data_IF_122348867647
#
_entry.id   IF_122348867647
#
_cell.length_a   1.000
_cell.length_b   1.000
_cell.length_c   1.000
_cell.angle_alpha   90.00
_cell.angle_beta   90.00
_cell.angle_gamma   90.00
#
_symmetry.space_group_name_H-M   'P 1'
#
loop_
_entity.id
_entity.type
_entity.pdbx_description
1 polymer ?
#
# COMPACT_ATOMS: atom_id res chain seq x y z
N UNK A 1 15.15 -77.18 32.15
CA UNK A 1 15.31 -76.13 31.45
C UNK A 1 13.50 -75.74 31.01
N UNK A 2 13.18 -74.82 31.77
CA UNK A 2 11.90 -74.04 31.43
C UNK A 2 11.79 -72.86 30.36
N UNK A 3 10.70 -73.16 29.07
CA UNK A 3 10.51 -72.40 28.13
C UNK A 3 9.25 -71.50 28.73
N UNK A 4 9.37 -70.03 28.72
CA UNK A 4 8.03 -69.52 28.80
C UNK A 4 8.01 -68.49 27.62
N UNK A 5 6.64 -68.61 27.18
CA UNK A 5 6.28 -68.09 26.16
C UNK A 5 5.61 -66.90 26.54
N UNK A 6 5.92 -65.55 26.34
CA UNK A 6 5.47 -64.29 26.43
C UNK A 6 4.88 -63.57 25.58
N UNK A 7 3.22 -63.49 25.59
CA UNK A 7 2.59 -63.56 25.09
C UNK A 7 2.42 -61.91 24.79
N UNK A 8 2.77 -60.89 24.00
CA UNK A 8 2.80 -59.34 23.66
C UNK A 8 1.57 -59.07 23.53
N UNK A 9 -0.10 -59.04 24.66
CA UNK A 9 -1.26 -58.12 23.96
C UNK A 9 -1.17 -57.12 23.73
N UNK A 10 -1.01 -56.54 22.38
CA UNK A 10 -1.36 -55.22 21.77
C UNK A 10 -2.41 -54.50 21.82
N UNK A 11 -2.58 -53.99 23.05
CA UNK A 11 -4.30 -52.96 23.13
C UNK A 11 -4.07 -52.08 21.95
N UNK A 12 -4.92 -52.42 20.65
CA UNK A 12 -4.70 -51.32 19.78
C UNK A 12 -6.39 -50.59 20.22
N UNK A 13 -5.54 -49.44 21.02
CA UNK A 13 -6.76 -48.37 20.97
C UNK A 13 -7.16 -47.89 20.11
N UNK A 14 -8.53 -48.33 19.69
CA UNK A 14 -9.02 -47.50 18.72
C UNK A 14 -9.75 -46.25 18.98
N UNK A 15 -8.69 -45.04 18.83
CA UNK A 15 -9.20 -43.73 18.48
C UNK A 15 -10.48 -43.64 18.12
N UNK A 16 -11.62 -43.27 18.45
CA UNK A 16 -12.53 -43.23 17.50
C UNK A 16 -12.50 -42.15 16.22
N UNK A 17 -12.44 -42.15 15.22
CA UNK A 17 -12.25 -41.01 14.35
C UNK A 17 -13.36 -40.59 14.64
N UNK A 18 -14.03 -39.24 15.31
CA UNK A 18 -14.50 -38.70 15.60
C UNK A 18 -14.71 -37.25 14.10
N UNK A 19 -15.31 -38.17 13.13
CA UNK A 19 -15.71 -37.19 12.06
C UNK A 19 -15.65 -35.97 12.06
N UNK A 20 -15.00 -35.06 12.10
CA UNK A 20 -14.38 -33.51 12.17
C UNK A 20 -15.70 -32.61 11.64
N UNK A 21 -16.63 -31.72 12.07
CA UNK A 21 -17.35 -31.42 11.39
C UNK A 21 -16.66 -30.16 10.49
N UNK A 22 -16.94 -30.19 9.02
CA UNK A 22 -16.06 -29.72 8.39
C UNK A 22 -17.06 -28.46 8.17
N UNK A 23 -16.79 -27.79 8.45
CA UNK A 23 -17.57 -26.12 8.37
C UNK A 23 -17.65 -25.19 6.79
N UNK A 24 -18.38 -24.86 6.31
CA UNK A 24 -18.36 -23.49 4.97
C UNK A 24 -18.29 -22.37 5.70
N UNK A 25 -17.68 -21.07 5.24
CA UNK A 25 -17.39 -20.34 5.85
C UNK A 25 -19.12 -19.24 5.79
N UNK A 26 -18.84 -18.83 6.99
CA UNK A 26 -20.66 -18.13 7.05
C UNK A 26 -21.05 -17.03 7.27
N UNK A 27 -22.01 -16.14 7.31
CA UNK A 27 -22.22 -14.75 7.85
C UNK A 27 -21.73 -14.84 9.30
N UNK A 28 -22.70 -15.83 9.86
CA UNK A 28 -22.56 -16.42 11.34
C UNK A 28 -21.40 -16.25 11.81
N UNK A 29 -20.69 -16.98 11.01
CA UNK A 29 -19.07 -17.61 11.62
C UNK A 29 -18.02 -16.07 11.66
N UNK A 30 -18.21 -15.19 10.60
CA UNK A 30 -17.53 -14.40 10.66
C UNK A 30 -17.89 -13.48 11.72
N UNK A 31 -19.07 -12.92 11.94
CA UNK A 31 -20.01 -12.20 12.94
C UNK A 31 -19.04 -12.95 14.28
N UNK A 32 -18.95 -13.86 14.76
CA UNK A 32 -18.82 -14.66 15.91
C UNK A 32 -16.84 -14.31 16.06
N UNK A 33 -16.27 -13.63 15.23
CA UNK A 33 -14.87 -13.52 15.36
C UNK A 33 -14.70 -11.88 15.21
N UNK A 34 -16.00 -11.23 15.08
CA UNK A 34 -16.28 -9.72 14.71
C UNK A 34 -16.45 -8.95 16.05
N UNK A 35 -16.23 -8.11 16.25
CA UNK A 35 -15.99 -7.01 17.61
C UNK A 35 -16.20 -5.60 16.75
N UNK A 36 -17.16 -4.48 17.48
CA UNK A 36 -17.33 -3.10 17.17
C UNK A 36 -16.90 -2.21 17.77
N UNK A 37 -15.65 -1.54 17.04
CA UNK A 37 -15.15 -0.34 17.88
C UNK A 37 -15.27 0.94 17.43
N UNK A 38 -14.83 1.77 18.04
CA UNK A 38 -14.77 3.00 17.36
C UNK A 38 -13.42 3.76 17.15
N UNK A 39 -13.28 4.82 16.53
CA UNK A 39 -12.34 5.46 16.45
C UNK A 39 -12.50 7.18 17.18
N UNK A 40 -11.85 7.46 17.84
CA UNK A 40 -12.09 9.09 18.81
C UNK A 40 -10.83 9.54 18.44
N UNK A 41 -10.32 10.33 18.08
CA UNK A 41 -9.48 11.73 17.75
C UNK A 41 -8.01 10.56 17.11
N UNK A 42 -8.31 9.48 17.07
CA UNK A 42 -7.01 9.06 16.47
C UNK A 42 -6.66 7.93 17.64
N UNK A 43 -7.44 7.59 18.55
CA UNK A 43 -7.49 6.54 19.21
C UNK A 43 -8.38 5.56 19.05
N UNK A 44 -8.01 4.01 18.91
CA UNK A 44 -8.97 2.99 18.82
C UNK A 44 -9.88 3.03 20.43
N UNK A 45 -11.02 2.43 20.30
CA UNK A 45 -12.15 2.24 21.52
C UNK A 45 -12.70 0.89 21.09
N UNK A 46 -12.64 -0.10 21.79
CA UNK A 46 -12.80 -1.70 21.92
C UNK A 46 -12.06 -2.39 20.57
N UNK A 47 -11.19 -2.02 20.41
CA UNK A 47 -10.17 -3.25 19.14
C UNK A 47 -9.22 -3.99 19.96
N UNK A 48 -9.30 -4.33 21.20
CA UNK A 48 -8.37 -4.48 21.93
C UNK A 48 -7.60 -6.06 21.41
N UNK A 49 -8.17 -6.77 20.66
CA UNK A 49 -7.39 -7.84 19.60
C UNK A 49 -6.60 -7.60 18.79
N UNK A 50 -6.58 -6.24 18.44
CA UNK A 50 -5.70 -5.60 17.36
C UNK A 50 -4.71 -5.14 17.73
N UNK A 51 -5.11 -3.83 18.47
CA UNK A 51 -4.12 -3.20 19.53
C UNK A 51 -3.00 -4.27 19.90
N UNK A 52 -3.51 -4.98 20.74
CA UNK A 52 -2.31 -6.11 21.18
C UNK A 52 -1.55 -6.73 20.06
N UNK A 53 -2.28 -7.13 18.95
CA UNK A 53 -1.60 -7.59 17.98
C UNK A 53 0.03 -6.33 17.14
N UNK A 54 -0.61 -5.37 17.11
CA UNK A 54 0.07 -3.93 16.72
C UNK A 54 0.90 -3.79 17.84
N UNK A 55 0.64 -3.76 18.99
CA UNK A 55 1.73 -3.39 20.20
C UNK A 55 3.32 -4.50 20.03
N UNK A 56 2.72 -5.83 19.61
CA UNK A 56 3.72 -6.59 19.40
C UNK A 56 4.62 -6.70 18.07
N UNK A 57 4.05 -5.72 17.20
CA UNK A 57 4.68 -6.18 15.82
C UNK A 57 5.58 -5.36 15.79
N UNK A 58 6.81 -5.71 14.40
CA UNK A 58 7.50 -5.35 14.18
C UNK A 58 7.20 -4.69 12.70
N UNK A 59 6.50 -5.30 11.87
CA UNK A 59 5.86 -4.62 10.92
C UNK A 59 4.24 -4.86 10.74
N UNK A 60 3.67 -3.11 10.18
CA UNK A 60 2.20 -3.36 9.97
C UNK A 60 1.77 -3.34 8.51
N UNK A 61 0.83 -4.08 8.00
CA UNK A 61 0.16 -3.89 6.46
C UNK A 61 -1.09 -3.47 6.53
N UNK A 62 -0.94 -2.00 6.18
CA UNK A 62 -2.42 -1.89 5.50
C UNK A 62 -2.31 -1.89 4.14
N UNK A 63 -3.55 -3.27 4.16
CA UNK A 63 -4.34 -3.25 1.99
C UNK A 63 -5.49 -2.21 2.44
N UNK A 64 -4.80 -1.27 1.67
CA UNK A 64 -6.25 -0.39 1.65
C UNK A 64 -7.07 -0.21 0.06
N UNK A 65 -8.54 0.64 0.05
CA UNK A 65 -8.82 0.91 -0.72
C UNK A 65 -8.80 2.61 -1.00
N UNK A 66 -8.01 3.08 -2.36
CA UNK A 66 -7.62 4.38 -2.30
C UNK A 66 -9.19 5.14 -2.51
N UNK A 67 -8.03 6.75 -1.63
CA UNK A 67 -9.23 8.04 -1.82
C UNK A 67 -10.64 8.02 -0.83
N UNK A 68 -10.65 7.01 -0.03
CA UNK A 68 -11.66 6.90 1.35
C UNK A 68 -11.01 7.84 2.33
N UNK A 69 -12.11 8.58 2.84
CA UNK A 69 -12.39 9.67 3.97
C UNK A 69 -12.29 8.97 5.34
N UNK A 70 -12.46 7.53 5.27
CA UNK A 70 -12.83 7.11 6.97
C UNK A 70 -11.21 6.01 6.82
N UNK A 71 -10.59 5.59 6.03
CA UNK A 71 -9.15 4.89 5.64
C UNK A 71 -7.91 6.45 6.46
N UNK A 72 -8.62 7.35 5.79
CA UNK A 72 -7.49 8.31 6.26
C UNK A 72 -7.46 8.51 7.81
N UNK A 73 -8.94 8.53 8.58
CA UNK A 73 -8.92 8.29 9.83
C UNK A 73 -8.31 7.11 10.71
N UNK A 74 -8.52 5.96 9.92
CA UNK A 74 -7.96 4.79 10.12
C UNK A 74 -6.34 4.92 10.08
N UNK A 75 -6.18 5.42 9.35
CA UNK A 75 -4.19 5.40 8.98
C UNK A 75 -3.69 6.44 9.97
N UNK A 76 -4.68 7.72 10.89
CA UNK A 76 -4.13 8.50 11.71
C UNK A 76 -4.33 7.73 12.68
N UNK A 77 -4.79 7.26 13.33
CA UNK A 77 -5.22 6.43 14.70
C UNK A 77 -4.51 5.17 14.47
N UNK A 78 -4.24 4.30 13.62
CA UNK A 78 -2.52 3.41 13.25
C UNK A 78 -1.21 4.23 13.69
N UNK A 79 -1.05 5.13 13.13
CA UNK A 79 0.16 5.84 13.47
C UNK A 79 0.49 6.71 15.25
N UNK A 80 -0.89 6.89 15.16
CA UNK A 80 -1.38 7.18 16.82
C UNK A 80 -0.58 5.87 18.13
N UNK A 81 -1.14 5.05 17.59
CA UNK A 81 -0.84 3.75 18.16
C UNK A 81 0.44 3.11 18.29
N UNK A 82 1.04 3.04 17.24
CA UNK A 82 2.19 2.38 16.77
C UNK A 82 3.50 3.10 17.31
N UNK A 83 3.79 4.85 17.63
CA UNK A 83 4.21 5.45 17.22
C UNK A 83 5.12 4.76 19.00
N UNK A 84 4.09 4.96 20.02
CA UNK A 84 4.86 4.34 21.56
C UNK A 84 5.34 3.26 21.44
N UNK A 85 5.35 2.36 20.12
CA UNK A 85 5.58 0.78 20.30
C UNK A 85 7.01 0.86 19.56
N UNK A 86 7.68 2.17 18.89
CA UNK A 86 8.54 2.31 18.53
C UNK A 86 8.95 2.36 17.06
N UNK A 87 7.64 2.50 16.51
CA UNK A 87 7.39 2.84 14.83
C UNK A 87 8.19 4.52 14.54
N UNK A 88 8.62 4.33 13.93
CA UNK A 88 9.33 5.49 13.23
C UNK A 88 9.54 5.91 11.78
N UNK A 89 9.33 4.47 11.10
CA UNK A 89 8.80 4.15 9.81
C UNK A 89 7.70 4.17 9.07
N UNK A 90 7.39 5.19 7.83
CA UNK A 90 5.89 4.93 7.39
C UNK A 90 5.98 4.67 5.94
N UNK A 91 5.59 3.53 5.33
CA UNK A 91 6.46 3.21 3.84
C UNK A 91 4.87 3.54 3.38
N UNK A 92 5.26 3.86 1.84
CA UNK A 92 3.54 4.32 1.25
C UNK A 92 3.72 3.85 -0.39
N UNK A 93 2.55 3.50 -1.14
CA UNK A 93 2.61 3.38 -2.74
C UNK A 93 3.02 4.31 -3.42
N UNK A 94 4.29 5.15 -3.36
CA UNK A 94 4.12 6.04 -4.04
C UNK A 94 6.19 6.31 -4.24
N UNK A 95 6.46 7.17 -5.41
CA UNK A 95 7.74 6.75 -5.86
C UNK A 95 8.93 7.31 -4.43
N UNK A 96 10.07 6.85 -4.29
CA UNK A 96 10.95 7.31 -3.26
C UNK A 96 11.15 8.89 -2.84
N UNK A 97 10.99 9.73 -3.90
CA UNK A 97 11.58 11.19 -4.77
C UNK A 97 10.03 11.42 -3.69
N UNK A 98 8.87 11.38 -4.50
CA UNK A 98 7.62 11.84 -4.45
C UNK A 98 7.06 11.66 -2.86
N UNK A 99 7.83 10.79 -2.22
CA UNK A 99 7.46 10.81 -0.87
C UNK A 99 8.39 11.55 -0.07
N UNK A 100 9.89 11.87 -0.24
CA UNK A 100 10.72 12.77 0.26
C UNK A 100 10.06 14.32 0.03
N UNK A 101 9.63 14.68 -1.06
CA UNK A 101 8.90 15.54 -1.60
C UNK A 101 7.50 15.87 -0.31
N UNK A 102 6.55 15.06 -0.49
CA UNK A 102 5.62 14.97 0.29
C UNK A 102 5.83 15.35 1.80
N UNK A 103 6.92 14.54 2.18
CA UNK A 103 7.70 14.57 4.04
C UNK A 103 8.35 16.40 4.40
N UNK A 104 9.05 16.75 3.02
CA UNK A 104 9.46 17.85 3.10
C UNK A 104 8.63 19.01 3.07
N UNK A 105 6.95 19.10 2.46
CA UNK A 105 6.05 20.13 2.46
C UNK A 105 5.30 20.08 3.41
N UNK A 106 4.85 18.58 4.05
CA UNK A 106 4.11 18.36 4.73
C UNK A 106 4.28 19.21 6.28
N UNK A 107 5.83 18.66 6.84
CA UNK A 107 6.43 19.57 7.42
C UNK A 107 6.98 21.30 7.75
N UNK A 108 6.38 21.72 6.78
CA UNK A 108 6.44 22.95 6.29
C UNK A 108 4.60 23.81 6.25
N UNK A 109 4.04 22.43 6.26
CA UNK A 109 2.68 22.83 6.47
C UNK A 109 1.35 22.37 5.62
N UNK A 110 0.37 21.74 5.65
CA UNK A 110 -0.79 21.53 5.42
C UNK A 110 -0.86 22.37 4.31
N UNK A 111 -1.36 23.46 3.87
CA UNK A 111 -1.07 24.60 2.72
C UNK A 111 0.07 24.28 1.68
N UNK A 112 1.25 23.90 2.06
CA UNK A 112 2.70 23.92 1.08
C UNK A 112 2.02 22.52 0.62
N UNK A 113 1.71 21.60 0.68
CA UNK A 113 0.87 20.28 0.25
C UNK A 113 0.02 20.79 -0.91
N UNK A 114 -1.00 21.68 -0.42
CA UNK A 114 -2.03 22.05 -0.86
C UNK A 114 -1.64 22.86 -2.43
N UNK A 115 -0.57 23.44 -2.30
CA UNK A 115 -0.56 24.73 -2.98
C UNK A 115 0.82 24.05 -4.00
N UNK A 116 1.41 23.03 -3.59
CA UNK A 116 1.89 21.87 -4.97
C UNK A 116 1.44 21.35 -5.43
N UNK A 117 0.20 20.77 -5.42
CA UNK A 117 -1.04 20.09 -5.97
C UNK A 117 -1.76 20.65 -6.21
N UNK A 118 -2.28 22.21 -6.45
CA UNK A 118 -2.57 23.15 -6.96
C UNK A 118 -1.55 23.40 -8.19
N UNK A 119 -0.51 23.45 -7.98
CA UNK A 119 0.26 23.96 -9.26
C UNK A 119 0.18 22.95 -10.16
N UNK A 120 0.09 21.33 -9.88
CA UNK A 120 0.73 20.47 -10.76
C UNK A 120 -0.65 19.52 -11.10
N UNK A 121 -1.83 19.59 -10.63
CA UNK A 121 -3.05 19.02 -11.04
C UNK A 121 -3.74 19.69 -12.19
N UNK A 122 -4.72 18.99 -12.36
CA UNK A 122 -5.48 19.93 -13.40
C UNK A 122 -7.37 19.01 -13.32
N UNK A 123 -8.38 19.48 -12.48
CA UNK A 123 -9.38 18.87 -12.39
C UNK A 123 -10.06 18.65 -13.61
N UNK A 124 -9.81 19.20 -14.22
CA UNK A 124 -10.34 19.02 -15.87
C UNK A 124 -9.68 17.34 -16.77
N UNK A 125 -8.77 17.50 -16.48
CA UNK A 125 -8.42 15.82 -16.74
C UNK A 125 -7.64 14.63 -15.55
N UNK A 126 -8.34 14.75 -13.99
CA UNK A 126 -7.84 14.28 -13.13
C UNK A 126 -6.89 13.85 -13.03
N UNK A 127 -5.57 15.36 -13.57
CA UNK A 127 -4.25 14.90 -13.23
C UNK A 127 -3.93 15.01 -11.97
N UNK A 128 -2.98 14.20 -10.77
CA UNK A 128 -2.21 14.84 -9.73
C UNK A 128 -1.04 14.27 -9.76
N UNK A 129 -0.02 15.67 -9.47
CA UNK A 129 1.55 14.69 -9.29
C UNK A 129 1.84 13.52 -8.07
N UNK A 130 1.40 13.25 -7.12
CA UNK A 130 1.29 12.40 -6.71
C UNK A 130 0.01 11.50 -5.98
N UNK A 131 0.17 10.32 -5.97
CA UNK A 131 -1.14 9.34 -5.92
C UNK A 131 -1.69 9.23 -4.78
N UNK A 132 -2.82 9.08 -4.32
CA UNK A 132 -3.17 8.32 -2.58
C UNK A 132 -2.88 9.73 -1.93
N UNK A 133 -2.66 10.78 -2.31
CA UNK A 133 -2.62 11.92 -1.53
C UNK A 133 -3.47 13.17 -1.54
N UNK A 134 -4.50 13.41 -2.49
CA UNK A 134 -4.94 14.22 -3.06
C UNK A 134 -5.97 14.66 -1.85
N UNK A 135 -6.49 13.81 -1.05
CA UNK A 135 -7.64 14.58 0.00
C UNK A 135 -6.97 15.49 1.40
N UNK A 136 -8.30 15.73 2.03
CA UNK A 136 -8.03 16.19 2.89
C UNK A 136 -7.46 15.24 4.52
N UNK A 137 -8.53 14.05 4.62
CA UNK A 137 -8.12 13.22 5.40
C UNK A 137 -6.76 12.69 5.30
N UNK A 138 -6.06 13.00 4.41
CA UNK A 138 -4.41 12.55 3.78
C UNK A 138 -3.70 13.17 4.22
N UNK A 139 -4.07 14.68 4.14
CA UNK A 139 -3.17 15.53 4.73
C UNK A 139 -3.03 15.82 6.02
N UNK A 140 -4.25 15.39 7.34
CA UNK A 140 -3.90 14.90 8.35
C UNK A 140 -3.40 13.45 8.96
N UNK A 141 -3.29 12.74 8.19
CA UNK A 141 -2.67 11.80 8.72
C UNK A 141 -0.93 11.93 8.24
N UNK A 142 -1.24 12.66 7.14
CA UNK A 142 0.52 13.15 6.74
C UNK A 142 1.23 14.05 7.96
N UNK A 143 0.33 14.82 8.36
CA UNK A 143 0.71 15.69 9.55
C UNK A 143 1.11 15.08 10.72
N UNK A 144 0.21 14.02 10.74
CA UNK A 144 0.10 13.07 12.21
C UNK A 144 1.46 12.31 12.55
N UNK A 145 1.84 12.25 10.75
CA UNK A 145 3.16 11.32 10.87
C UNK A 145 4.10 11.75 10.69
N UNK A 146 4.04 13.53 10.43
CA UNK A 146 5.65 14.23 10.07
C UNK A 146 5.37 14.76 12.14
N UNK A 147 4.36 14.71 12.43
CA UNK A 147 4.33 15.43 13.99
C UNK A 147 5.11 14.17 14.94
N UNK A 148 4.24 13.12 14.72
CA UNK A 148 4.98 12.17 15.59
C UNK A 148 6.54 11.50 14.94
N UNK A 149 7.04 12.03 14.31
CA UNK A 149 8.99 11.67 13.88
C UNK A 149 8.69 10.42 12.85
N UNK A 150 7.49 10.23 12.15
CA UNK A 150 7.51 9.20 11.28
C UNK A 150 8.57 10.26 9.93
N UNK A 151 9.63 8.64 9.37
CA UNK A 151 10.25 8.86 8.09
C UNK A 151 9.41 8.22 7.28
N UNK A 152 9.14 9.18 5.54
CA UNK A 152 8.27 8.55 4.55
C UNK A 152 9.10 7.89 3.80
N UNK A 153 8.58 6.57 3.58
CA UNK A 153 9.46 5.75 2.64
C UNK A 153 8.32 5.64 1.62
N UNK A 154 8.91 6.01 0.56
CA UNK A 154 8.36 5.91 -1.16
C UNK A 154 9.23 4.67 -1.82
N UNK A 155 7.92 3.05 -1.68
CA UNK A 155 8.56 2.13 -2.10
C UNK A 155 8.56 1.89 -4.03
N UNK A 156 7.07 2.94 -4.27
CA UNK A 156 6.57 2.79 -5.93
C UNK A 156 7.17 3.08 -6.99
N UNK A 157 7.33 3.03 -8.41
CA UNK A 157 7.98 4.20 -9.04
C UNK A 157 7.04 5.66 -9.22
N UNK A 158 8.30 6.41 -9.59
CA UNK A 158 7.37 7.56 -9.46
C UNK A 158 5.91 7.35 -10.38
N UNK A 159 5.38 8.52 -10.02
CA UNK A 159 3.70 8.06 -10.20
C UNK A 159 3.63 8.48 -11.88
N UNK A 160 2.70 8.22 -12.49
CA UNK A 160 2.51 8.44 -14.19
C UNK A 160 2.73 10.18 -14.34
N UNK A 161 2.15 10.63 -13.63
CA UNK A 161 1.36 12.25 -13.93
C UNK A 161 2.96 13.15 -12.93
N UNK A 162 3.90 12.67 -12.46
CA UNK A 162 5.01 12.87 -11.90
C UNK A 162 5.54 13.83 -12.84
N UNK A 163 5.54 13.52 -13.80
CA UNK A 163 7.40 13.77 -14.83
C UNK A 163 7.39 15.57 -14.55
N UNK A 164 5.93 16.15 -14.74
CA UNK A 164 6.08 17.48 -15.22
C UNK A 164 6.39 18.56 -13.91
N UNK A 165 6.68 17.45 -12.60
CA UNK A 165 7.34 18.41 -11.16
C UNK A 165 8.22 17.76 -11.05
N UNK A 166 8.69 16.66 -11.46
CA UNK A 166 10.22 15.96 -11.73
C UNK A 166 11.19 16.54 -12.67
N UNK A 167 10.56 17.03 -13.47
CA UNK A 167 11.77 17.93 -14.59
C UNK A 167 11.81 19.25 -14.40
N UNK A 168 10.60 19.93 -13.47
CA UNK A 168 11.24 21.12 -12.76
C UNK A 168 11.83 21.04 -11.71
N UNK A 169 11.99 20.17 -10.99
CA UNK A 169 12.32 19.60 -10.08
C UNK A 169 14.09 19.60 -10.30
N UNK A 170 14.69 19.18 -11.15
CA UNK A 170 15.87 18.70 -11.79
C UNK A 170 16.23 20.04 -11.56
N UNK A 171 15.75 21.00 -12.36
CA UNK A 171 15.73 22.25 -12.66
C UNK A 171 16.07 22.85 -11.60
N UNK A 172 14.86 23.18 -10.42
CA UNK A 172 15.65 23.88 -9.36
C UNK A 172 16.90 22.98 -8.78
N UNK A 173 17.01 22.21 -8.20
CA UNK A 173 17.68 21.73 -7.77
C UNK A 173 19.19 21.96 -8.15
N UNK A 174 19.30 21.96 -9.47
CA UNK A 174 20.51 22.54 -10.52
C UNK A 174 20.94 23.99 -9.67
N UNK A 175 19.96 24.77 -9.40
CA UNK A 175 20.18 25.82 -9.08
C UNK A 175 20.85 27.23 -10.08
N UNK A 176 22.04 27.71 -9.56
CA UNK A 176 22.75 28.33 -10.25
C UNK A 176 23.87 27.78 -10.94
N UNK A 177 23.88 26.23 -10.74
CA UNK A 177 24.42 25.52 -12.10
C UNK A 177 23.88 25.31 -13.47
N UNK A 178 22.89 25.44 -13.09
CA UNK A 178 21.59 25.00 -14.65
C UNK A 178 22.51 25.56 -16.03
N UNK A 179 22.78 24.74 -16.63
CA UNK A 179 23.44 25.30 -18.12
C UNK A 179 22.50 25.88 -18.88
N UNK A 180 22.72 26.68 -19.88
CA UNK A 180 21.91 27.23 -21.11
C UNK A 180 21.06 26.23 -21.40
N UNK A 181 22.21 24.92 -21.65
CA UNK A 181 21.17 24.08 -22.43
C UNK A 181 20.22 23.06 -21.73
N UNK A 182 20.24 22.71 -20.50
CA UNK A 182 19.57 22.50 -19.55
C UNK A 182 18.67 23.38 -19.52
N UNK A 183 18.00 24.47 -19.22
CA UNK A 183 17.33 25.42 -19.24
C UNK A 183 16.23 25.32 -20.65
N UNK A 184 17.05 25.45 -21.68
CA UNK A 184 16.41 24.93 -23.21
C UNK A 184 15.57 23.97 -23.13
N UNK A 185 15.95 22.73 -23.18
CA UNK A 185 15.56 21.49 -22.61
C UNK A 185 14.63 21.77 -21.58
N UNK A 186 14.43 21.89 -20.73
CA UNK A 186 13.60 22.35 -19.22
C UNK A 186 12.05 22.60 -20.22
N UNK A 187 12.41 23.56 -20.49
CA UNK A 187 11.08 24.32 -21.04
C UNK A 187 10.35 23.70 -22.62
N UNK A 188 11.26 22.94 -23.07
CA UNK A 188 10.50 22.32 -24.14
C UNK A 188 9.72 21.21 -23.44
N UNK A 189 10.54 20.48 -22.51
CA UNK A 189 9.85 19.12 -21.58
C UNK A 189 8.58 19.58 -21.35
N UNK A 190 8.81 20.68 -20.49
CA UNK A 190 7.22 21.22 -19.81
C UNK A 190 6.27 21.57 -20.93
N UNK A 191 6.31 21.83 -21.72
CA UNK A 191 5.32 21.98 -22.31
C UNK A 191 5.48 21.22 -23.18
N UNK A 192 6.40 20.35 -23.69
CA UNK A 192 5.69 18.46 -24.22
C UNK A 192 4.97 17.55 -23.29
N UNK A 193 5.85 17.81 -22.04
CA UNK A 193 4.58 16.50 -21.10
C UNK A 193 3.75 16.75 -21.09
N UNK A 194 3.10 18.57 -20.63
CA UNK A 194 1.84 18.47 -20.18
C UNK A 194 1.15 18.87 -21.65
N UNK A 195 1.11 18.58 -23.04
CA UNK A 195 0.42 18.25 -24.15
C UNK A 195 0.46 16.46 -24.38
N UNK A 196 1.19 16.24 -23.88
CA UNK A 196 1.36 14.17 -23.79
C UNK A 196 -0.38 13.84 -22.94
N UNK A 197 0.25 14.73 -21.50
CA UNK A 197 -1.16 14.32 -20.25
C UNK A 197 -1.89 14.35 -20.44
N UNK A 198 -2.54 15.96 -21.36
CA UNK A 198 -3.63 16.25 -21.64
C UNK A 198 -4.45 15.17 -23.12
N UNK A 199 -3.37 14.84 -23.56
CA UNK A 199 -3.66 13.78 -24.50
C UNK A 199 -3.98 12.46 -24.45
N UNK A 200 -2.93 11.94 -23.45
CA UNK A 200 -3.06 10.64 -22.67
C UNK A 200 -5.21 10.26 -22.11
N UNK A 201 -5.33 11.45 -21.54
CA UNK A 201 -7.19 11.66 -20.72
C UNK A 201 -7.80 12.04 -21.84
N UNK A 202 -7.91 12.50 -22.66
CA UNK A 202 -8.41 12.35 -23.69
C UNK A 202 -8.81 11.18 -24.83
N UNK A 203 -7.39 10.37 -24.87
CA UNK A 203 -7.46 9.16 -25.74
C UNK A 203 -7.56 7.64 -24.59
N UNK A 204 -8.11 7.93 -23.48
CA UNK A 204 -8.52 7.18 -22.60
C UNK A 204 -9.74 7.08 -22.20
N UNK A 205 -10.28 8.58 -22.43
CA UNK A 205 -11.71 8.70 -22.49
C UNK A 205 -12.80 8.20 -23.97
N UNK A 206 -11.74 7.87 -24.70
CA UNK A 206 -12.28 7.33 -26.17
C UNK A 206 -11.47 6.20 -26.77
N UNK A 207 -11.11 5.23 -25.83
CA UNK A 207 -10.77 3.97 -26.22
C UNK A 207 -9.71 3.73 -27.03
N UNK A 208 -8.50 4.58 -27.13
CA UNK A 208 -7.28 4.30 -28.02
C UNK A 208 -6.46 4.37 -27.22
N UNK A 209 -5.44 3.18 -27.53
CA UNK A 209 -3.91 3.01 -26.53
C UNK A 209 -3.06 4.04 -26.70
N UNK A 210 -2.90 4.66 -26.02
CA UNK A 210 -1.88 6.09 -25.49
C UNK A 210 -0.47 5.70 -24.86
N UNK A 211 1.03 5.42 -25.86
CA UNK A 211 1.70 4.73 -25.46
C UNK A 211 2.94 6.71 -24.91
N UNK A 212 2.14 6.61 -23.68
CA UNK A 212 3.04 7.90 -23.19
C UNK A 212 4.20 7.72 -23.02
N UNK A 213 4.34 6.77 -22.17
CA UNK A 213 5.70 6.96 -21.43
C UNK A 213 6.80 6.21 -22.12
N UNK A 214 6.05 5.39 -23.34
CA UNK A 214 7.11 4.78 -24.40
C UNK A 214 7.33 5.57 -25.53
N UNK A 215 6.59 7.04 -25.33
CA UNK A 215 6.84 8.00 -26.09
C UNK A 215 7.85 9.12 -25.19
N UNK A 216 7.92 9.03 -24.02
CA UNK A 216 8.86 9.80 -23.52
C UNK A 216 9.98 8.98 -23.13
N UNK A 217 10.13 7.87 -22.59
CA UNK A 217 11.53 6.89 -23.09
C UNK A 217 12.27 6.83 -23.75
N UNK A 218 11.76 7.09 -25.29
CA UNK A 218 12.39 7.33 -26.87
C UNK A 218 12.40 8.72 -27.16
N UNK A 219 12.17 9.54 -26.50
CA UNK A 219 11.84 11.35 -26.68
C UNK A 219 14.10 11.74 -26.44
N UNK A 220 14.52 12.12 -28.01
CA UNK A 220 15.49 12.27 -27.57
C UNK A 220 15.76 13.85 -26.72
N UNK A 221 14.79 14.61 -26.75
CA UNK A 221 14.91 15.71 -25.92
C UNK A 221 14.87 15.59 -24.51
N UNK A 222 13.86 14.44 -24.14
CA UNK A 222 13.81 13.84 -22.80
C UNK A 222 15.33 13.35 -22.14
N UNK A 223 16.04 12.39 -22.99
CA UNK A 223 17.19 11.93 -22.93
C UNK A 223 18.56 12.23 -22.37
N UNK A 224 18.44 13.60 -24.22
CA UNK A 224 19.21 14.62 -23.28
C UNK A 224 19.27 15.39 -22.11
N UNK A 225 18.39 15.71 -21.23
CA UNK A 225 17.83 16.61 -20.29
C UNK A 225 18.31 15.57 -19.01
N UNK A 226 17.87 13.94 -19.19
CA UNK A 226 18.64 13.53 -18.12
C UNK A 226 20.49 13.25 -17.80
N UNK A 227 20.59 13.13 -19.12
CA UNK A 227 21.93 12.62 -19.73
C UNK A 227 22.41 13.84 -18.92
N UNK A 228 21.79 15.45 -19.66
CA UNK A 228 22.61 16.15 -18.98
C UNK A 228 22.69 16.47 -17.78
N UNK A 229 22.47 15.72 -16.34
CA UNK A 229 22.14 15.80 -15.27
C UNK A 229 23.33 14.58 -14.97
N UNK A 230 23.79 13.64 -15.28
CA UNK A 230 24.61 12.10 -15.62
C UNK A 230 26.25 12.40 -14.59
N UNK A 231 26.67 13.90 -14.59
CA UNK A 231 27.76 14.42 -13.94
C UNK A 231 27.19 15.07 -12.72
N UNK A 232 26.23 15.12 -12.18
CA UNK A 232 25.76 15.76 -10.48
C UNK A 232 26.18 14.98 -10.10
N UNK A 233 27.38 15.62 -8.72
CA UNK A 233 27.25 15.49 -7.79
C UNK A 233 26.24 15.07 -6.46
N UNK A 234 25.11 15.86 -6.81
CA UNK A 234 24.06 15.87 -6.35
C UNK A 234 22.73 15.11 -6.20
N UNK A 235 22.97 14.29 -4.89
CA UNK A 235 21.85 12.66 -4.64
C UNK A 235 20.72 13.04 -5.13
N UNK A 236 19.96 13.77 -4.76
CA UNK A 236 18.64 14.27 -5.07
C UNK A 236 18.07 14.38 -6.40
N UNK A 237 19.31 14.91 -7.31
CA UNK A 237 19.36 15.08 -8.96
C UNK A 237 19.70 13.55 -9.44
N UNK A 238 20.22 12.46 -8.71
CA UNK A 238 20.37 11.73 -9.77
C UNK A 238 19.78 10.44 -9.23
N UNK A 239 19.00 10.74 -8.02
CA UNK A 239 17.71 9.56 -7.55
C UNK A 239 16.47 10.06 -8.68
N UNK A 240 16.28 11.17 -8.79
CA UNK A 240 15.55 11.48 -9.70
C UNK A 240 15.80 11.17 -11.20
N UNK A 241 16.76 11.22 -11.47
CA UNK A 241 16.62 10.88 -12.72
C UNK A 241 16.82 9.63 -12.81
N UNK A 242 16.99 8.42 -12.17
CA UNK A 242 17.11 7.31 -12.32
C UNK A 242 15.81 7.06 -11.98
N UNK A 243 15.04 7.82 -11.06
CA UNK A 243 13.91 7.23 -10.76
C UNK A 243 12.78 7.30 -12.20
N UNK A 244 13.26 8.46 -12.55
CA UNK A 244 12.13 8.75 -13.96
C UNK A 244 12.16 7.85 -15.32
N UNK A 245 13.58 7.13 -15.61
CA UNK A 245 14.04 6.48 -16.03
C UNK A 245 13.47 5.21 -15.95
N UNK A 246 13.39 4.44 -14.19
CA UNK A 246 13.08 3.70 -14.47
C UNK A 246 11.15 3.57 -14.07
N UNK A 247 10.83 4.45 -14.04
CA UNK A 247 9.34 4.56 -14.21
C UNK A 247 8.71 4.65 -15.54
N UNK A 248 9.23 5.56 -16.47
CA UNK A 248 9.17 5.26 -17.95
C UNK A 248 9.37 3.89 -18.40
N UNK A 249 10.29 2.87 -18.04
CA UNK A 249 10.85 1.75 -18.59
C UNK A 249 9.22 0.60 -18.05
N UNK A 250 8.84 0.69 -16.67
CA UNK A 250 7.31 -0.12 -15.96
C UNK A 250 6.26 0.05 -16.52
N UNK A 251 6.32 1.58 -16.77
CA UNK A 251 4.69 2.22 -17.69
C UNK A 251 4.85 1.85 -19.17
N UNK A 252 5.93 2.18 -19.80
CA UNK A 252 5.44 1.20 -21.19
C UNK A 252 5.69 0.23 -21.36
N UNK A 253 6.36 -0.66 -20.50
CA UNK A 253 6.08 -2.11 -20.32
C UNK A 253 4.39 -2.34 -20.22
N UNK A 254 3.68 -1.97 -19.35
CA UNK A 254 2.38 -1.68 -19.22
C UNK A 254 1.40 -1.36 -20.69
N UNK A 255 1.97 -0.24 -20.86
CA UNK A 255 1.41 0.76 -22.35
C UNK A 255 1.62 -0.21 -23.36
N UNK A 256 2.47 -1.31 -23.22
CA UNK A 256 2.67 -2.65 -24.38
C UNK A 256 1.74 -3.95 -24.16
N UNK A 257 1.32 -4.00 -23.20
CA UNK A 257 0.45 -4.87 -22.40
C UNK A 257 1.62 -6.03 -22.23
N UNK A 258 3.36 -5.63 -22.16
CA UNK A 258 4.07 -6.42 -21.60
C UNK A 258 4.13 -7.14 -19.80
N UNK A 259 4.65 -7.90 -19.41
CA UNK A 259 4.29 -8.48 -18.06
C UNK A 259 5.34 -7.22 -16.94
N UNK A 260 4.50 -5.80 -17.06
CA UNK A 260 5.03 -5.12 -15.80
C UNK A 260 5.01 -5.33 -14.10
N UNK A 261 4.11 -6.02 -13.95
CA UNK A 261 3.76 -6.92 -12.25
C UNK A 261 4.77 -6.66 -11.77
N UNK A 262 5.92 -7.97 -12.25
CA UNK A 262 6.33 -8.20 -11.68
C UNK A 262 7.67 -7.46 -11.78
N UNK A 263 8.28 -6.88 -12.23
CA UNK A 263 8.95 -5.74 -12.37
C UNK A 263 8.66 -4.40 -11.27
N UNK A 264 7.70 -3.98 -11.49
CA UNK A 264 6.97 -3.15 -10.61
C UNK A 264 7.31 -3.81 -9.13
N UNK A 265 6.64 -5.19 -8.82
CA UNK A 265 7.09 -5.51 -7.45
C UNK A 265 8.12 -6.11 -6.82
N UNK A 266 9.25 -6.28 -7.57
CA UNK A 266 10.70 -6.17 -7.50
C UNK A 266 10.79 -4.86 -6.97
N UNK A 267 10.62 -3.97 -7.87
CA UNK A 267 10.90 -2.44 -7.91
C UNK A 267 10.58 -2.20 -5.99
N UNK A 268 9.31 -2.57 -5.79
CA UNK A 268 8.76 -2.26 -4.34
C UNK A 268 9.86 -2.93 -3.16
N UNK A 269 9.97 -3.98 -3.23
CA UNK A 269 10.96 -4.80 -2.49
C UNK A 269 12.75 -4.33 -2.68
N UNK A 270 12.69 -3.36 -3.38
CA UNK A 270 14.50 -3.10 -3.46
C UNK A 270 14.40 -1.54 -3.07
N UNK A 271 13.05 -1.29 -2.91
CA UNK A 271 13.21 0.55 -2.58
C UNK A 271 12.58 -0.04 -0.87
N UNK A 272 11.63 -0.74 -0.41
CA UNK A 272 11.91 -1.51 1.20
C UNK A 272 13.40 -1.80 1.54
N UNK A 273 14.16 -2.08 0.73
CA UNK A 273 15.05 -2.88 1.26
C UNK A 273 16.09 -2.15 1.86
N UNK A 274 16.39 -1.40 0.57
CA UNK A 274 17.31 -0.04 0.52
C UNK A 274 16.86 0.88 2.14
N UNK A 275 15.51 1.41 1.95
CA UNK A 275 15.22 1.80 3.44
C UNK A 275 15.92 1.50 4.84
N UNK A 276 15.18 -0.33 4.40
CA UNK A 276 15.28 -0.89 5.63
C UNK A 276 17.01 -1.03 6.28
N UNK A 277 17.84 -1.56 5.59
CA UNK A 277 18.77 -1.30 5.78
C UNK A 277 19.88 -0.26 5.48
N UNK A 278 19.60 0.70 5.06
CA UNK A 278 19.55 1.97 5.60
C UNK A 278 19.59 2.44 7.34
N UNK A 279 18.06 2.16 7.73
CA UNK A 279 17.55 2.05 8.71
C UNK A 279 18.22 1.28 10.16
N UNK A 280 18.42 0.15 9.30
CA UNK A 280 19.85 -0.78 10.26
C UNK A 280 20.75 -0.60 10.52
N UNK A 281 21.17 0.77 10.62
CA UNK A 281 23.16 1.30 10.46
C UNK A 281 22.36 2.33 11.89
N UNK A 282 21.31 2.49 12.22
CA UNK A 282 20.98 3.64 13.47
C UNK A 282 20.02 2.54 14.48
N UNK A 283 19.04 1.70 14.04
CA UNK A 283 17.99 1.07 15.08
C UNK A 283 18.71 -0.31 14.44
N UNK A 284 18.35 -0.88 15.69
CA UNK A 284 18.56 -2.34 15.38
C UNK A 284 17.59 -3.38 15.30
N UNK A 285 16.11 -3.14 15.62
CA UNK A 285 15.14 -3.44 14.79
C UNK A 285 13.96 -2.81 14.85
N UNK A 286 14.25 -1.99 13.36
CA UNK A 286 13.54 -1.07 12.95
C UNK A 286 11.99 -1.58 12.78
N UNK A 287 10.94 -0.86 12.91
CA UNK A 287 9.27 -1.27 13.02
C UNK A 287 9.01 0.19 11.78
N UNK A 288 8.06 -0.84 10.81
CA UNK A 288 7.40 0.01 9.41
C UNK A 288 6.33 -0.57 9.79
N UNK A 289 5.71 0.80 9.75
CA UNK A 289 4.15 0.54 9.01
C UNK A 289 4.24 0.84 7.50
N UNK A 290 3.48 0.20 7.21
CA UNK A 290 2.65 0.19 5.43
C UNK A 290 1.80 0.05 5.41
N UNK A 291 1.08 1.42 4.20
CA UNK A 291 0.31 1.35 3.50
C UNK A 291 0.26 1.40 2.30
N UNK A 292 -0.41 0.15 1.52
CA UNK A 292 -0.99 0.45 -0.26
C UNK A 292 -2.28 -0.44 -0.38
N UNK A 293 -2.26 -0.44 -1.34
CA UNK A 293 -3.17 -1.32 -2.23
C UNK A 293 -3.74 -2.34 -2.00
N UNK A 294 -4.69 -3.26 -1.84
CA UNK A 294 -4.89 -4.57 -0.84
C UNK A 294 -4.38 -5.34 -1.74
N UNK A 295 -4.32 -5.64 -2.77
CA UNK A 295 -3.44 -6.17 -3.82
C UNK A 295 -1.92 -6.65 -3.27
N UNK A 296 -1.30 -5.60 -2.89
CA UNK A 296 0.12 -5.67 -2.29
C UNK A 296 0.22 -5.93 -0.57
N UNK A 297 -0.38 -5.97 -0.37
CA UNK A 297 -0.78 -6.13 1.47
C UNK A 297 -0.63 -7.87 2.10
N UNK A 298 -1.53 -8.56 1.30
CA UNK A 298 -1.22 -9.82 2.04
C UNK A 298 -0.26 -10.34 2.52
N UNK A 299 0.41 -11.25 2.60
CA UNK A 299 1.49 -12.25 3.50
C UNK A 299 2.17 -13.66 2.41
N UNK A 300 0.91 -13.82 1.95
CA UNK A 300 1.18 -14.99 0.66
C UNK A 300 0.68 -14.46 -0.79
N UNK A 301 0.69 -15.57 -1.77
CA UNK A 301 0.44 -14.77 -3.07
C UNK A 301 -0.84 -13.64 -2.94
N UNK A 302 0.11 -12.81 -4.03
CA UNK A 302 -1.35 -11.46 -4.01
C UNK A 302 -2.67 -12.06 -5.20
N UNK A 303 -3.62 -11.04 -5.50
CA UNK A 303 -4.55 -11.66 -6.09
C UNK A 303 -3.96 -11.57 -7.29
N UNK A 304 -2.69 -11.30 -8.34
CA UNK A 304 -2.04 -11.55 -9.27
C UNK A 304 -0.99 -12.59 -9.35
N UNK A 305 -1.31 -13.41 -8.23
CA UNK A 305 -0.78 -14.71 -8.05
C UNK A 305 1.00 -14.38 -8.03
N UNK A 306 1.67 -13.44 -7.44
CA UNK A 306 2.83 -13.14 -7.24
C UNK A 306 3.01 -12.86 -5.67
N UNK A 307 4.47 -13.16 -5.58
CA UNK A 307 4.89 -13.03 -4.23
C UNK A 307 5.34 -11.56 -3.91
N UNK A 308 4.07 -10.66 -3.40
CA UNK A 308 4.58 -8.88 -3.16
C UNK A 308 5.13 -8.46 -2.21
N UNK A 309 5.06 -7.36 -1.72
CA UNK A 309 5.53 -6.67 -0.75
C UNK A 309 5.14 -7.46 0.38
N UNK A 310 4.07 -7.33 0.57
CA UNK A 310 3.72 -7.89 1.36
C UNK A 310 3.60 -9.61 1.99
N UNK A 311 4.05 -10.07 1.43
CA UNK A 311 4.61 -11.77 1.45
C UNK A 311 6.31 -10.85 1.79
N UNK A 312 6.84 -10.28 1.58
CA UNK A 312 8.17 -10.01 1.48
C UNK A 312 8.92 -9.23 2.88
N UNK A 313 7.71 -8.59 3.23
CA UNK A 313 7.92 -8.20 4.76
C UNK A 313 7.17 -9.42 5.68
N UNK A 314 6.60 -10.08 5.63
CA UNK A 314 6.13 -11.25 6.18
C UNK A 314 7.35 -12.31 6.76
N UNK A 315 7.59 -12.63 5.47
CA UNK A 315 9.13 -13.34 5.38
C UNK A 315 10.38 -12.85 5.81
N UNK A 316 10.61 -11.75 5.84
CA UNK A 316 11.91 -10.69 6.25
C UNK A 316 11.38 -10.99 8.01
N UNK A 317 10.12 -10.51 8.43
CA UNK A 317 10.22 -10.99 9.58
C UNK A 317 9.74 -12.41 10.43
N UNK A 318 9.88 -13.35 9.78
CA UNK A 318 10.20 -14.95 10.35
C UNK A 318 11.33 -14.99 10.01
N UNK A 319 12.19 -14.40 9.46
CA UNK A 319 13.79 -14.63 8.95
C UNK A 319 14.19 -14.21 10.42
N UNK A 320 13.73 -13.13 10.85
CA UNK A 320 14.52 -12.58 12.26
C UNK A 320 13.67 -12.90 13.52
N UNK A 321 12.82 -13.68 13.87
CA UNK A 321 11.48 -14.35 14.42
C UNK A 321 11.04 -13.01 15.17
N UNK A 322 10.77 -12.24 14.21
CA UNK A 322 9.77 -11.07 14.15
C UNK A 322 8.58 -11.40 13.77
N UNK A 323 7.46 -10.37 14.09
CA UNK A 323 5.97 -10.09 13.84
C UNK A 323 5.32 -9.11 12.54
N UNK A 324 4.83 -9.75 12.01
CA UNK A 324 3.98 -8.78 11.44
C UNK A 324 2.32 -8.78 11.15
N UNK A 325 2.38 -8.07 11.40
CA UNK A 325 0.27 -7.79 11.12
C UNK A 325 -0.21 -7.20 9.95
N UNK A 326 -1.49 -8.12 9.25
CA UNK A 326 -1.76 -7.85 8.27
C UNK A 326 -2.89 -7.63 8.34
N UNK A 327 -3.65 -6.34 7.82
CA UNK A 327 -5.10 -5.85 7.89
C UNK A 327 -5.08 -5.00 6.28
N UNK A 328 -6.97 -5.60 6.57
CA UNK A 328 -7.55 -5.57 4.63
C UNK A 328 -8.68 -4.78 5.70
N UNK A 329 -8.58 -3.66 4.61
CA UNK A 329 -9.43 -2.61 4.82
C UNK A 329 -10.78 -2.55 3.72
N UNK A 330 -11.82 -2.80 4.06
CA UNK A 330 -13.41 -2.49 3.24
C UNK A 330 -14.32 -1.52 3.83
N UNK A 331 -15.09 -1.29 2.85
CA UNK A 331 -16.17 -0.69 2.97
C UNK A 331 -17.64 -0.90 2.89
N UNK A 332 -18.11 -1.15 3.35
CA UNK A 332 -19.73 -1.56 3.10
C UNK A 332 -20.52 -0.84 2.49
N UNK A 333 -20.70 0.26 3.47
CA UNK A 333 -21.82 1.43 3.24
C UNK A 333 -20.64 2.59 2.46
N UNK A 334 -21.04 2.94 1.38
CA UNK A 334 -20.28 4.35 0.55
C UNK A 334 -21.17 4.70 -0.04
N UNK A 335 -21.45 6.08 0.24
CA UNK A 335 -21.91 7.12 -0.24
C UNK A 335 -23.34 6.99 -0.52
N UNK A 336 -23.91 6.21 0.91
CA UNK A 336 -25.23 6.14 1.38
C UNK A 336 -26.01 4.91 0.74
N UNK A 337 -24.99 4.03 -0.51
CA UNK A 337 -25.13 2.79 -0.67
C UNK A 337 -24.62 1.69 0.00
N UNK A 338 -25.02 0.23 -0.22
CA UNK A 338 -25.09 -0.99 0.59
C UNK A 338 -23.88 -1.35 -0.82
N UNK A 339 -22.66 -1.24 -0.23
CA UNK A 339 -21.92 -1.86 -1.75
C UNK A 339 -21.99 -3.59 -1.40
N UNK A 340 -22.76 -4.46 -0.19
CA UNK A 340 -22.96 -6.17 -0.17
C UNK A 340 -23.91 -6.46 -1.18
N UNK A 341 -23.54 -7.34 -2.21
CA UNK A 341 -23.63 -8.00 -3.14
C UNK A 341 -23.61 -6.90 -4.85
N UNK A 342 -22.99 -6.07 -4.57
CA UNK A 342 -22.71 -4.99 -5.84
C UNK A 342 -22.13 -5.50 -6.99
N UNK A 343 -22.00 -4.87 -8.30
CA UNK A 343 -20.62 -5.47 -8.79
C UNK A 343 -19.17 -4.74 -8.62
N UNK A 344 -18.48 -5.58 -8.68
CA UNK A 344 -17.14 -5.46 -7.94
C UNK A 344 -17.01 -6.36 -6.71
N UNK A 345 -17.52 -6.34 -5.73
CA UNK A 345 -17.82 -7.02 -4.35
C UNK A 345 -18.08 -7.78 -4.04
N UNK A 346 -19.21 -8.94 -4.75
CA UNK A 346 -19.27 -10.26 -4.80
C UNK A 346 -18.94 -11.61 -4.16
N UNK A 347 -17.75 -11.18 -4.31
CA UNK A 347 -16.35 -12.15 -3.85
C UNK A 347 -16.41 -11.89 -2.35
N UNK A 348 -16.37 -10.70 -1.50
CA UNK A 348 -16.07 -10.20 -0.33
C UNK A 348 -17.67 -9.91 0.48
N UNK A 349 -18.88 -10.64 -0.26
CA UNK A 349 -19.95 -10.36 0.38
C UNK A 349 -20.25 -10.86 1.93
N UNK A 350 -19.84 -12.10 2.28
CA UNK A 350 -19.43 -12.71 3.41
C UNK A 350 -18.67 -11.93 4.47
N UNK A 351 -17.46 -11.13 4.01
CA UNK A 351 -17.00 -10.14 4.86
C UNK A 351 -17.83 -8.99 5.18
N UNK A 352 -18.22 -8.64 4.08
CA UNK A 352 -19.18 -7.56 4.18
C UNK A 352 -20.22 -7.05 5.46
N UNK A 353 -20.71 -8.96 5.05
CA UNK A 353 -22.21 -9.01 6.11
C UNK A 353 -22.04 -8.63 7.51
N UNK A 354 -20.97 -8.41 7.98
CA UNK A 354 -20.59 -7.71 9.34
C UNK A 354 -20.42 -6.11 9.58
N UNK A 355 -20.34 -5.30 8.44
CA UNK A 355 -20.15 -4.09 8.39
C UNK A 355 -21.33 -3.43 8.97
N UNK A 356 -21.16 -2.36 10.19
CA UNK A 356 -22.29 -1.52 10.23
C UNK A 356 -21.71 0.10 9.85
N UNK A 357 -23.51 0.73 10.52
CA UNK A 357 -22.95 2.05 9.52
C UNK A 357 -22.51 2.93 10.18
N UNK A 358 -22.50 2.76 11.50
CA UNK A 358 -22.27 3.95 12.58
C UNK A 358 -21.11 3.27 13.40
N UNK A 359 -20.52 2.07 13.42
CA UNK A 359 -19.20 1.92 13.96
C UNK A 359 -18.58 1.20 12.97
N UNK A 360 -16.86 0.88 13.66
CA UNK A 360 -16.08 -0.16 12.75
C UNK A 360 -16.57 -1.27 13.08
N UNK A 361 -15.91 -2.32 11.83
CA UNK A 361 -16.23 -3.78 12.83
C UNK A 361 -14.67 -4.24 12.03
N UNK A 362 -14.03 -5.37 13.33
CA UNK A 362 -12.99 -5.50 13.00
C UNK A 362 -12.82 -7.20 13.19
N UNK A 363 -12.98 -7.79 12.16
CA UNK A 363 -12.84 -9.23 11.99
C UNK A 363 -11.93 -9.97 11.98
N UNK A 364 -11.58 -10.50 13.78
CA UNK A 364 -10.28 -11.38 13.48
C UNK A 364 -9.88 -12.62 12.61
N UNK A 365 -9.35 -12.62 11.61
CA UNK A 365 -9.13 -14.17 10.57
C UNK A 365 -8.40 -15.03 11.40
N UNK A 366 -7.21 -15.33 12.21
CA UNK A 366 -6.68 -15.84 12.85
C UNK A 366 -7.05 -17.33 13.08
N UNK A 367 -8.29 -17.38 13.91
CA UNK A 367 -9.05 -18.55 14.32
C UNK A 367 -9.85 -19.21 12.77
N UNK A 368 -10.06 -18.60 12.07
CA UNK A 368 -10.44 -18.89 11.13
C UNK A 368 -9.18 -19.35 9.86
N UNK A 369 -8.34 -19.08 10.25
CA UNK A 369 -7.00 -19.46 8.95
C UNK A 369 -6.52 -20.83 9.80
N UNK A 370 -6.63 -20.82 10.70
CA UNK A 370 -6.33 -21.98 11.49
C UNK A 370 -7.23 -22.83 11.27
N UNK A 371 -8.36 -23.02 11.06
CA UNK A 371 -9.51 -23.85 10.66
C UNK A 371 -9.18 -24.62 9.13
N UNK A 372 -8.73 -23.54 8.15
CA UNK A 372 -8.51 -23.84 6.89
C UNK A 372 -7.40 -24.88 7.01
N UNK A 373 -6.12 -24.22 7.60
CA UNK A 373 -4.35 -25.02 7.54
C UNK A 373 -5.19 -26.73 8.10
N UNK A 374 -6.22 -26.73 8.88
CA UNK A 374 -6.33 -28.10 9.13
C UNK A 374 -7.36 -28.99 8.46
N UNK A 375 -8.44 -27.81 7.51
CA UNK A 375 -9.07 -28.95 7.00
C UNK A 375 -10.33 -28.72 7.58
N UNK A 376 -11.01 -28.14 8.12
CA UNK A 376 -12.35 -27.66 9.13
C UNK A 376 -13.04 -27.37 8.67
N UNK A 377 -12.66 -26.04 7.70
CA UNK A 377 -13.12 -24.80 7.14
C UNK A 377 -13.17 -24.90 5.57
N UNK A 378 -14.26 -24.55 5.10
CA UNK A 378 -13.89 -24.12 3.44
C UNK A 378 -14.44 -23.42 3.24
N UNK A 379 -14.21 -22.93 1.71
CA UNK A 379 -14.83 -21.39 1.41
C UNK A 379 -14.62 -21.25 -0.05
N UNK A 380 -14.58 -20.20 -0.68
CA UNK A 380 -14.34 -19.91 -2.25
C UNK A 380 -12.61 -19.58 -2.02
N UNK A 381 -12.19 -19.66 -3.44
CA UNK A 381 -10.93 -19.09 -3.53
C UNK A 381 -10.16 -18.07 -3.24
N UNK A 382 -11.76 -17.14 -3.56
CA UNK A 382 -10.84 -15.52 -3.26
C UNK A 382 -10.85 -15.72 -1.43
N UNK A 383 -12.09 -16.20 -0.85
CA UNK A 383 -12.18 -16.08 0.85
C UNK A 383 -11.51 -16.85 1.41
N UNK A 384 -10.93 -18.27 0.62
CA UNK A 384 -9.49 -18.84 1.49
C UNK A 384 -8.09 -17.97 1.36
N UNK A 385 -8.20 -17.46 0.39
CA UNK A 385 -6.74 -16.29 -0.01
C UNK A 385 -7.26 -14.92 0.88
N UNK A 386 -8.13 -14.63 1.57
CA UNK A 386 -7.88 -13.24 2.49
C UNK A 386 -7.54 -14.03 3.74
N UNK A 387 -8.53 -15.22 4.20
CA UNK A 387 -8.27 -15.34 5.39
C UNK A 387 -6.45 -16.05 5.67
N UNK A 388 -6.05 -16.43 4.49
CA UNK A 388 -4.66 -16.64 4.43
C UNK A 388 -3.89 -15.63 4.42
N UNK A 389 -4.06 -14.50 3.63
CA UNK A 389 -2.84 -13.43 3.46
C UNK A 389 -3.47 -11.82 4.87
N UNK A 390 -4.32 -12.15 5.48
CA UNK A 390 -4.79 -11.00 6.21
C UNK A 390 -4.77 -11.74 7.93
N UNK A 391 -4.28 -10.60 9.07
CA UNK A 391 -4.83 -11.25 10.39
C UNK A 391 -6.13 -10.35 10.36
N UNK A 392 -6.66 -9.44 10.22
CA UNK A 392 -7.56 -8.54 10.35
C UNK A 392 -8.08 -8.27 9.58
N UNK A 393 -9.72 -8.32 9.18
CA UNK A 393 -10.71 -7.08 8.68
C UNK A 393 -11.09 -5.80 9.19
N UNK A 394 -10.79 -5.02 8.70
CA UNK A 394 -11.48 -3.76 9.31
C UNK A 394 -12.57 -2.65 8.09
N UNK A 395 -14.00 -2.81 8.40
CA UNK A 395 -14.77 -2.64 7.70
C UNK A 395 -15.38 -0.99 8.54
N UNK A 396 -15.23 -0.62 7.36
CA UNK A 396 -15.37 1.23 8.23
C UNK A 396 -16.77 1.23 7.89
N UNK A 397 -17.73 2.43 8.73
CA UNK A 397 -18.64 3.01 8.96
C UNK A 397 -19.19 3.77 7.44
N UNK A 398 -20.31 4.70 7.32
CA UNK A 398 -20.23 5.20 6.23
C UNK A 398 -19.09 6.14 5.93
N UNK A 399 -18.96 5.58 4.68
CA UNK A 399 -17.73 6.56 3.91
C UNK A 399 -17.82 6.92 2.85
N UNK A 400 -17.27 8.21 2.42
CA UNK A 400 -17.47 8.78 1.08
C UNK A 400 -15.83 9.24 0.20
N UNK A 401 -15.49 9.69 -0.68
CA UNK A 401 -14.43 9.96 -1.22
C UNK A 401 -14.02 11.13 -0.22
N UNK A 402 -12.42 10.74 -0.27
CA UNK A 402 -11.88 11.98 0.57
C UNK A 402 -11.90 13.95 -0.69
N UNK A 403 -12.39 14.63 0.39
CA UNK A 403 -12.98 15.97 -0.37
C UNK A 403 -11.57 16.16 -0.74
N UNK A 404 -11.38 17.01 -2.14
CA UNK A 404 -9.58 17.17 -2.49
C UNK A 404 -9.28 18.70 -1.93
N UNK A 405 -7.89 18.81 -1.74
CA UNK A 405 -7.55 20.04 -0.70
C UNK A 405 -6.91 21.27 -1.66
N UNK A 406 -6.90 20.87 -3.12
CA UNK A 406 -6.49 22.08 -3.64
C UNK A 406 -7.34 22.08 -4.65
#
# INVERSE_FOLDING_TARGET
MNILLLIFFSLHFVIPDTEREILDLSEDLIAQHTVYFDIHVGAFIGADSLIASLEQAHFVALGELHNRTRLGELTEALLHTLEPHGFNHFAVETGPYSARKLQKLIRAGKPEVSAFYATYSSRLYDIIPIPFFKGQTDLRFLSAADSLGYELWGLDQEFYFSYAYLIDELAALAGESITRNQLRLHRKLTRKVSRLDRRNQFRELFISSFHRSCRLKNDADFQAYLQSFASSDDPDIQQISDALQKTMEIYCMAEKGHASEPVRINYFKENFNRNFEESLQAIQEPKVFLKMGSFHMGRQRSPLNLYDIGNHIHQLAESQNQSSVHIYYLNRFFKGKDMKGQRGWESSERFLSVGDREKWSLTDLRPLREQLLNGTLHGTDWEVRVIQNYDFIIIAPEDDWVKRHW
#
